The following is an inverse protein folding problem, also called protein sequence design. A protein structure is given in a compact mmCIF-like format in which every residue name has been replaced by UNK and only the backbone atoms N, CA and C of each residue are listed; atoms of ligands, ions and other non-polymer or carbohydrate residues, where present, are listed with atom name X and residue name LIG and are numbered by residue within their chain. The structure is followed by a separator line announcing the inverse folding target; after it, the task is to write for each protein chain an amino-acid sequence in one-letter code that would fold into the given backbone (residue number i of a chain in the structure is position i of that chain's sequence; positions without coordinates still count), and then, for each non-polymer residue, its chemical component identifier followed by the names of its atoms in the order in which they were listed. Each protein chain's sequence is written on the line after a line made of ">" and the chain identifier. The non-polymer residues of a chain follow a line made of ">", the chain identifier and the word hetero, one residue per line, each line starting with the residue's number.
data_IF_728250237141
#
_entry.id   IF_728250237141
#
_cell.length_a   1.000
_cell.length_b   1.000
_cell.length_c   1.000
_cell.angle_alpha   90.00
_cell.angle_beta   90.00
_cell.angle_gamma   90.00
#
_symmetry.space_group_name_H-M   'P 1'
#
loop_
_entity.id
_entity.type
_entity.pdbx_description
1 polymer ?
#
# COMPACT_ATOMS: atom_id res chain seq x y z
N UNK A 1 -4.01 32.88 11.13
CA UNK A 1 -4.65 31.73 11.14
C UNK A 1 -6.46 31.52 10.49
N UNK A 2 -6.84 31.36 11.58
CA UNK A 2 -8.58 31.21 11.53
C UNK A 2 -9.09 32.67 10.09
N UNK A 3 -8.78 33.35 10.40
CA UNK A 3 -8.80 34.81 9.76
C UNK A 3 -8.78 34.43 7.49
N UNK A 4 -8.01 33.84 7.74
CA UNK A 4 -7.56 33.33 6.05
C UNK A 4 -8.67 32.14 6.01
N UNK A 5 -9.51 31.64 7.15
CA UNK A 5 -10.32 30.44 6.04
C UNK A 5 -11.38 30.57 6.27
N UNK A 6 -11.36 32.30 7.13
CA UNK A 6 -13.15 32.65 6.75
C UNK A 6 -13.28 33.20 5.53
N UNK A 7 -12.14 34.24 5.60
CA UNK A 7 -12.32 34.76 4.25
C UNK A 7 -12.36 34.03 3.08
N UNK A 8 -11.81 32.42 2.87
CA UNK A 8 -11.82 31.55 1.85
C UNK A 8 -13.06 31.12 1.63
N UNK A 9 -13.46 30.66 2.51
CA UNK A 9 -14.95 30.33 3.10
C UNK A 9 -16.64 31.41 2.82
N UNK A 10 -15.93 32.76 2.98
CA UNK A 10 -17.16 33.65 2.03
C UNK A 10 -16.30 33.90 1.07
N UNK A 11 -15.65 34.04 0.27
CA UNK A 11 -14.95 33.80 -1.05
C UNK A 11 -16.15 32.46 -1.83
N UNK A 12 -16.37 31.10 -1.21
CA UNK A 12 -16.68 30.14 -1.66
C UNK A 12 -18.32 30.14 -1.54
N UNK A 13 -18.78 31.06 -0.26
CA UNK A 13 -20.15 31.20 -0.80
C UNK A 13 -20.65 32.30 -1.09
N UNK A 14 -19.91 33.17 -1.50
CA UNK A 14 -20.08 34.24 -2.78
C UNK A 14 -20.32 33.58 -3.56
N UNK A 15 -18.89 33.07 -4.47
CA UNK A 15 -19.24 32.48 -5.32
C UNK A 15 -20.49 31.26 -5.75
N UNK A 16 -20.62 30.76 -4.96
CA UNK A 16 -21.76 29.32 -4.76
C UNK A 16 -23.06 30.54 -4.80
N UNK A 17 -22.80 31.28 -3.88
CA UNK A 17 -24.04 32.44 -4.33
C UNK A 17 -24.37 33.16 -5.27
N UNK A 18 -23.39 33.72 -5.87
CA UNK A 18 -23.48 34.34 -7.62
C UNK A 18 -23.58 33.06 -8.52
N UNK A 19 -23.85 32.06 -8.50
CA UNK A 19 -24.00 31.07 -9.02
C UNK A 19 -25.17 30.74 -8.94
N UNK A 20 -26.33 30.45 -7.58
CA UNK A 20 -27.23 30.81 -7.58
C UNK A 20 -28.33 31.59 -7.98
N UNK A 21 -28.06 33.11 -7.22
CA UNK A 21 -28.79 34.41 -7.57
C UNK A 21 -28.62 34.50 -8.83
N UNK A 22 -27.99 34.10 -10.34
CA UNK A 22 -28.40 34.26 -11.53
C UNK A 22 -30.15 33.62 -12.05
N UNK A 23 -29.78 32.62 -11.29
CA UNK A 23 -31.32 31.69 -11.42
C UNK A 23 -32.70 33.07 -10.74
N UNK A 24 -32.96 33.99 -11.47
CA UNK A 24 -34.30 34.52 -11.46
C UNK A 24 -35.18 34.34 -12.04
N UNK A 25 -35.66 32.50 -11.94
CA UNK A 25 -36.79 32.54 -12.31
C UNK A 25 -37.69 32.80 -13.45
N UNK A 26 -37.04 32.48 -15.39
CA UNK A 26 -37.74 32.82 -16.23
C UNK A 26 -37.39 31.34 -16.64
N UNK A 27 -38.35 30.11 -16.96
CA UNK A 27 -38.01 28.77 -17.76
C UNK A 27 -36.86 28.43 -17.91
N UNK A 28 -37.12 27.22 -17.37
CA UNK A 28 -35.99 25.82 -17.83
C UNK A 28 -36.70 25.65 -18.72
N UNK A 29 -36.90 26.01 -20.00
CA UNK A 29 -37.35 25.67 -21.38
C UNK A 29 -36.39 24.53 -21.66
N UNK A 30 -36.46 23.27 -21.74
CA UNK A 30 -35.99 22.29 -22.09
C UNK A 30 -34.48 22.79 -23.09
N UNK A 31 -33.31 22.45 -22.76
CA UNK A 31 -32.21 22.89 -23.63
C UNK A 31 -32.78 22.40 -24.75
N UNK A 32 -33.23 21.29 -24.99
CA UNK A 32 -33.69 20.69 -26.60
C UNK A 32 -34.43 22.22 -27.23
N UNK A 33 -35.56 22.97 -26.68
CA UNK A 33 -36.33 23.52 -27.55
C UNK A 33 -35.25 24.88 -27.33
N UNK A 34 -34.72 25.21 -27.10
CA UNK A 34 -33.38 26.35 -27.17
C UNK A 34 -32.23 25.91 -27.87
N UNK A 35 -32.15 24.59 -28.22
CA UNK A 35 -31.50 24.14 -29.32
C UNK A 35 -31.88 24.44 -30.73
N UNK A 36 -33.49 23.86 -30.80
CA UNK A 36 -34.47 23.55 -32.16
C UNK A 36 -34.41 25.93 -32.31
N UNK A 37 -34.23 26.87 -31.61
CA UNK A 37 -34.72 27.75 -32.04
C UNK A 37 -33.48 28.63 -32.23
N UNK A 38 -32.48 27.84 -31.65
CA UNK A 38 -30.85 28.90 -32.33
C UNK A 38 -30.76 28.83 -33.26
N UNK A 39 -30.13 29.92 -34.23
CA UNK A 39 -29.11 29.81 -35.53
C UNK A 39 -28.21 29.04 -36.11
N UNK A 40 -28.32 28.15 -36.92
CA UNK A 40 -27.55 27.11 -36.91
C UNK A 40 -25.41 27.97 -36.75
N UNK A 41 -25.45 28.71 -37.18
CA UNK A 41 -24.40 30.16 -37.07
C UNK A 41 -23.61 30.01 -35.68
N UNK A 42 -24.72 29.97 -34.63
CA UNK A 42 -25.07 30.76 -33.21
C UNK A 42 -24.70 28.65 -32.64
N UNK A 43 -25.15 27.43 -32.93
CA UNK A 43 -24.74 25.99 -32.75
C UNK A 43 -23.59 25.79 -33.07
N UNK A 44 -23.13 26.16 -34.27
CA UNK A 44 -22.15 25.92 -34.90
C UNK A 44 -20.55 26.62 -34.08
N UNK A 45 -20.66 27.96 -33.37
CA UNK A 45 -20.10 28.75 -32.29
C UNK A 45 -19.88 28.25 -31.06
N UNK A 46 -21.25 27.95 -30.23
CA UNK A 46 -21.47 27.17 -29.23
C UNK A 46 -20.25 25.93 -28.97
N UNK A 47 -21.11 24.91 -30.10
CA UNK A 47 -20.48 23.38 -30.00
C UNK A 47 -18.56 24.06 -30.46
N UNK A 48 -17.96 24.96 -30.94
CA UNK A 48 -16.82 25.53 -31.15
C UNK A 48 -15.69 26.18 -29.83
N UNK A 49 -17.00 26.40 -28.83
CA UNK A 49 -16.31 27.17 -27.53
C UNK A 49 -16.50 25.86 -26.79
N UNK A 50 -17.61 25.15 -27.14
CA UNK A 50 -17.07 23.86 -25.87
C UNK A 50 -16.33 23.32 -26.36
N UNK A 51 -16.17 22.60 -27.73
CA UNK A 51 -15.01 21.71 -28.06
C UNK A 51 -13.62 22.34 -27.88
N UNK A 52 -13.36 23.10 -28.01
CA UNK A 52 -11.97 24.23 -27.01
C UNK A 52 -11.98 23.91 -25.91
N UNK A 53 -13.03 24.07 -25.13
CA UNK A 53 -13.23 24.26 -23.52
C UNK A 53 -12.75 22.84 -23.16
N UNK A 54 -13.21 21.47 -23.90
CA UNK A 54 -13.18 20.18 -23.83
C UNK A 54 -11.71 20.25 -24.05
N UNK A 55 -11.16 20.59 -24.88
CA UNK A 55 -9.40 20.14 -25.61
C UNK A 55 -8.68 20.57 -24.57
N UNK A 56 -9.24 22.12 -24.07
CA UNK A 56 -8.61 22.79 -22.72
C UNK A 56 -8.23 22.17 -21.34
N UNK A 57 -9.37 22.02 -20.86
CA UNK A 57 -9.67 20.50 -20.19
C UNK A 57 -9.20 18.98 -20.48
N UNK A 58 -9.27 18.50 -20.98
CA UNK A 58 -8.56 17.27 -21.10
C UNK A 58 -7.43 17.14 -22.38
N UNK A 59 -6.31 18.39 -22.14
CA UNK A 59 -5.49 18.57 -22.89
C UNK A 59 -4.98 17.61 -22.31
N UNK A 60 -3.66 16.63 -23.29
CA UNK A 60 -3.05 15.20 -23.11
C UNK A 60 -2.31 15.20 -22.41
N UNK A 61 -1.06 16.46 -21.83
CA UNK A 61 -0.11 16.67 -20.96
C UNK A 61 -0.53 16.78 -19.57
N UNK A 62 -2.07 17.01 -19.21
CA UNK A 62 -2.49 17.15 -17.95
C UNK A 62 -2.99 15.73 -17.74
N UNK A 63 -3.90 14.64 -18.40
CA UNK A 63 -3.96 13.78 -18.51
C UNK A 63 -2.87 12.47 -17.57
N UNK A 64 -1.89 12.57 -18.63
CA UNK A 64 -0.35 12.15 -18.81
C UNK A 64 0.69 12.23 -17.09
N UNK A 65 0.26 13.79 -16.99
CA UNK A 65 1.03 13.83 -15.61
C UNK A 65 0.15 13.32 -14.60
N UNK A 66 -1.39 12.90 -14.61
CA UNK A 66 -2.20 12.65 -13.51
C UNK A 66 -2.04 11.37 -13.70
N UNK A 67 -2.15 10.58 -14.75
CA UNK A 67 -1.66 9.34 -15.31
C UNK A 67 -0.41 9.09 -14.29
N UNK A 68 0.80 9.16 -14.42
CA UNK A 68 1.93 9.43 -14.04
C UNK A 68 2.06 9.35 -12.13
N UNK A 69 0.83 10.33 -11.81
CA UNK A 69 0.68 10.57 -10.57
C UNK A 69 0.09 9.30 -9.99
N UNK A 70 -1.23 9.05 -10.22
CA UNK A 70 -1.98 7.64 -9.93
C UNK A 70 -0.95 6.32 -9.94
N UNK A 71 0.25 6.30 -11.21
CA UNK A 71 0.68 5.04 -11.22
C UNK A 71 2.12 5.02 -9.76
N UNK A 72 2.40 6.19 -9.97
CA UNK A 72 3.85 6.77 -8.87
C UNK A 72 3.37 6.31 -7.63
N UNK A 73 1.92 6.47 -7.07
CA UNK A 73 0.97 6.46 -6.26
C UNK A 73 0.62 5.06 -5.49
N UNK A 74 0.25 4.26 -6.55
CA UNK A 74 -0.12 2.43 -6.13
C UNK A 74 1.23 1.88 -6.43
N UNK A 75 2.00 2.53 -7.23
CA UNK A 75 2.97 1.55 -6.80
C UNK A 75 4.25 1.99 -5.55
N UNK A 76 4.14 3.17 -5.48
CA UNK A 76 4.56 3.28 -3.61
C UNK A 76 4.38 2.97 -2.55
N UNK A 77 2.37 2.84 -2.71
CA UNK A 77 1.98 2.11 -1.82
C UNK A 77 1.61 1.11 -1.62
N UNK A 78 1.99 0.02 -2.52
CA UNK A 78 2.61 -1.19 -2.49
C UNK A 78 3.64 -1.71 -2.25
N UNK A 79 4.74 -1.00 -2.60
CA UNK A 79 5.82 -1.33 -2.37
C UNK A 79 6.10 -0.99 -0.58
N UNK A 80 5.47 0.17 -0.14
CA UNK A 80 5.27 0.66 1.80
C UNK A 80 4.59 -0.85 2.39
N UNK A 81 3.37 -1.60 1.48
CA UNK A 81 2.82 -2.53 1.66
C UNK A 81 3.59 -4.57 2.09
N UNK A 82 4.21 -3.93 0.84
CA UNK A 82 5.53 -5.44 1.27
C UNK A 82 6.44 -5.27 1.80
N UNK A 83 7.13 -4.00 2.31
CA UNK A 83 8.13 -3.84 3.00
C UNK A 83 7.14 -4.00 4.57
N UNK A 84 5.85 -3.49 4.93
CA UNK A 84 5.37 -4.14 5.84
C UNK A 84 5.24 -5.38 6.18
N UNK A 85 4.54 -6.60 5.13
CA UNK A 85 4.34 -7.34 5.26
C UNK A 85 5.75 -8.75 5.56
N UNK A 86 6.76 -7.88 4.37
CA UNK A 86 7.91 -8.89 5.00
C UNK A 86 8.13 -8.95 6.37
N UNK A 87 8.34 -7.57 6.98
CA UNK A 87 8.84 -7.34 8.15
C UNK A 87 7.59 -7.91 9.35
N UNK A 88 6.20 -8.33 8.78
CA UNK A 88 5.78 -9.24 9.75
C UNK A 88 5.48 -10.56 9.26
N UNK A 89 6.15 -10.87 8.30
CA UNK A 89 6.55 -12.13 7.96
C UNK A 89 7.51 -12.61 8.69
N UNK A 90 8.91 -12.03 8.83
CA UNK A 90 10.09 -12.72 9.39
C UNK A 90 9.95 -12.82 10.82
N UNK A 91 8.56 -12.78 11.51
CA UNK A 91 8.16 -12.91 12.95
C UNK A 91 8.12 -14.52 12.85
N UNK A 92 7.65 -15.35 12.20
CA UNK A 92 7.54 -16.17 12.01
C UNK A 92 8.37 -17.02 11.31
N UNK A 93 9.64 -16.88 10.51
CA UNK A 93 10.30 -17.41 10.54
C UNK A 93 11.16 -18.57 11.11
N UNK A 94 10.87 -18.61 12.50
CA UNK A 94 11.35 -19.95 13.29
C UNK A 94 9.87 -20.46 14.01
N UNK A 95 8.49 -19.98 13.63
CA UNK A 95 7.84 -20.31 14.22
C UNK A 95 7.11 -21.67 14.45
N UNK A 96 7.64 -22.45 13.72
CA UNK A 96 7.42 -24.07 13.92
C UNK A 96 8.32 -24.55 15.29
N UNK A 97 9.38 -23.78 15.03
CA UNK A 97 10.36 -24.07 16.07
C UNK A 97 10.02 -23.70 17.73
N UNK A 98 9.65 -22.53 17.36
CA UNK A 98 8.86 -22.11 18.95
C UNK A 98 7.63 -22.47 19.71
N UNK A 99 6.80 -22.71 18.85
CA UNK A 99 6.00 -23.65 18.87
C UNK A 99 5.93 -25.18 19.73
N UNK A 100 7.00 -25.63 18.87
CA UNK A 100 7.64 -27.27 19.44
C UNK A 100 8.01 -26.90 20.89
N UNK A 101 9.15 -26.17 20.85
CA UNK A 101 9.61 -25.86 22.52
C UNK A 101 8.39 -25.36 23.35
N UNK A 102 7.39 -24.65 23.21
CA UNK A 102 6.33 -24.26 24.09
C UNK A 102 5.60 -25.55 24.23
N UNK A 103 5.44 -26.80 23.41
CA UNK A 103 4.63 -27.62 23.63
C UNK A 103 5.31 -28.61 24.44
N UNK A 104 6.56 -28.82 24.07
CA UNK A 104 7.46 -29.84 24.87
C UNK A 104 7.91 -29.22 26.33
N UNK A 105 7.85 -27.77 26.08
CA UNK A 105 8.02 -27.53 27.61
C UNK A 105 6.65 -26.84 28.14
N UNK A 106 5.54 -27.40 27.79
CA UNK A 106 4.52 -26.87 28.72
C UNK A 106 4.01 -25.37 29.24
N UNK A 107 4.92 -24.69 27.83
CA UNK A 107 4.69 -23.65 28.24
C UNK A 107 3.33 -22.14 27.97
N UNK A 108 2.71 -23.20 27.29
CA UNK A 108 1.56 -22.65 27.60
C UNK A 108 0.42 -22.02 28.51
N UNK A 109 0.60 -20.70 28.59
CA UNK A 109 -0.34 -20.48 30.30
C UNK A 109 -1.87 -20.53 30.52
N UNK A 110 -1.96 -20.74 31.28
CA UNK A 110 -3.62 -21.17 31.73
C UNK A 110 -4.17 -22.62 31.62
N UNK A 111 -3.53 -22.72 32.92
CA UNK A 111 -4.39 -24.36 33.51
C UNK A 111 -5.28 -23.80 34.29
N UNK A 112 -6.67 -25.12 33.66
CA UNK A 112 -7.80 -24.80 34.43
C UNK A 112 -7.65 -24.48 36.07
N UNK A 113 -8.11 -23.05 36.70
CA UNK A 113 -7.99 -22.74 37.94
C UNK A 113 -8.66 -23.97 38.85
N UNK A 114 -9.53 -24.40 38.51
CA UNK A 114 -10.28 -25.99 39.10
C UNK A 114 -9.26 -26.62 39.20
N UNK A 115 -8.43 -26.98 40.44
CA UNK A 115 -8.14 -27.95 40.45
C UNK A 115 -9.41 -28.68 41.50
N UNK A 116 -10.60 -29.59 40.60
CA UNK A 116 -10.79 -30.84 41.72
C UNK A 116 -10.02 -31.80 41.58
N UNK A 117 -10.03 -32.40 42.46
CA UNK A 117 -9.42 -33.45 42.87
C UNK A 117 -9.71 -35.02 42.58
N UNK A 118 -10.00 -35.00 41.19
CA UNK A 118 -10.13 -36.41 40.76
C UNK A 118 -8.92 -37.25 40.72
N UNK A 119 -8.39 -37.85 41.20
CA UNK A 119 -7.75 -38.72 40.84
C UNK A 119 -6.14 -38.29 40.34
N UNK A 120 -5.03 -38.54 40.49
CA UNK A 120 -3.57 -37.41 40.19
C UNK A 120 -3.47 -38.14 38.92
N UNK A 121 -4.09 -39.46 38.05
CA UNK A 121 -3.85 -40.18 36.48
C UNK A 121 -5.03 -38.96 35.90
N UNK A 122 -5.86 -38.82 36.56
CA UNK A 122 -7.03 -37.69 35.79
C UNK A 122 -6.90 -36.16 35.01
N UNK A 123 -6.83 -35.69 36.33
CA UNK A 123 -6.02 -34.19 36.17
C UNK A 123 -4.84 -34.09 35.03
N UNK A 124 -3.95 -35.33 34.97
CA UNK A 124 -3.00 -34.95 34.35
C UNK A 124 -3.22 -35.69 32.69
N UNK A 125 -4.28 -36.23 32.90
CA UNK A 125 -4.69 -36.39 31.31
C UNK A 125 -5.50 -35.09 30.48
N UNK A 126 -6.18 -34.31 31.39
CA UNK A 126 -7.01 -33.40 30.98
C UNK A 126 -6.04 -31.89 30.63
N UNK A 127 -4.94 -31.96 31.32
CA UNK A 127 -4.37 -30.79 31.32
C UNK A 127 -3.36 -31.23 29.89
N UNK A 128 -3.07 -32.72 29.82
CA UNK A 128 -2.41 -33.00 28.01
C UNK A 128 -3.67 -32.72 27.06
N UNK A 129 -4.79 -33.00 27.34
CA UNK A 129 -5.73 -32.78 26.44
C UNK A 129 -5.62 -31.15 25.87
N UNK A 130 -6.01 -30.18 26.96
CA UNK A 130 -5.79 -28.91 26.99
C UNK A 130 -4.78 -27.93 25.97
N UNK A 131 -3.50 -28.88 26.85
CA UNK A 131 -2.40 -28.14 26.03
C UNK A 131 -2.34 -28.82 24.83
N UNK A 132 -2.54 -29.91 24.03
CA UNK A 132 -2.72 -30.34 22.82
C UNK A 132 -4.09 -29.41 22.07
N UNK A 133 -4.70 -29.15 22.94
CA UNK A 133 -5.93 -28.36 21.82
C UNK A 133 -5.39 -26.84 21.69
N UNK A 134 -4.93 -26.14 22.85
CA UNK A 134 -4.53 -24.73 22.72
C UNK A 134 -3.35 -25.06 21.96
N UNK A 135 -2.28 -25.70 21.73
CA UNK A 135 -1.14 -25.61 20.55
C UNK A 135 -1.36 -26.05 19.42
N UNK A 136 -2.74 -26.59 19.05
CA UNK A 136 -3.69 -27.03 17.95
C UNK A 136 -3.98 -25.61 17.38
N UNK A 137 -4.77 -24.61 17.82
CA UNK A 137 -5.27 -23.81 18.15
C UNK A 137 -4.19 -22.05 17.37
N UNK A 138 -3.70 -22.26 18.68
CA UNK A 138 -2.12 -21.48 18.19
C UNK A 138 -1.46 -21.76 16.69
N UNK A 139 -1.41 -22.92 16.54
CA UNK A 139 -0.80 -23.04 15.13
C UNK A 139 -1.79 -22.69 13.78
N UNK A 140 -3.19 -23.27 14.38
CA UNK A 140 -4.06 -23.14 13.11
C UNK A 140 -4.16 -21.70 12.76
N UNK A 141 -4.05 -20.35 13.86
CA UNK A 141 -4.11 -19.07 13.83
C UNK A 141 -3.09 -18.39 13.48
N UNK A 142 -2.03 -18.79 14.13
CA UNK A 142 -0.60 -18.57 12.85
C UNK A 142 -0.63 -19.23 11.30
N UNK A 143 -0.91 -20.02 11.19
CA UNK A 143 -0.43 -20.79 9.94
C UNK A 143 -1.55 -19.50 8.58
N UNK A 144 -3.37 -19.64 9.68
CA UNK A 144 -3.99 -18.48 8.95
C UNK A 144 -3.47 -16.71 8.85
N UNK A 145 -2.64 -16.23 9.32
CA UNK A 145 -2.48 -14.97 9.30
C UNK A 145 -0.67 -15.12 8.97
N UNK A 146 0.25 -16.37 8.59
CA UNK A 146 1.05 -16.26 7.34
C UNK A 146 0.39 -16.35 6.54
N UNK A 147 -0.65 -16.98 6.06
CA UNK A 147 -1.10 -17.71 4.51
C UNK A 147 -1.89 -16.28 3.98
N UNK A 148 -2.25 -15.45 4.96
CA UNK A 148 -2.94 -14.27 4.88
C UNK A 148 -2.12 -12.98 4.48
N UNK A 149 -0.80 -12.80 5.16
CA UNK A 149 0.28 -12.03 4.87
C UNK A 149 0.62 -12.36 3.81
N UNK A 150 1.60 -13.64 3.44
CA UNK A 150 1.97 -14.11 1.55
C UNK A 150 0.76 -13.41 0.79
N UNK A 151 -0.28 -13.97 0.77
CA UNK A 151 -1.76 -12.88 -0.11
C UNK A 151 -1.50 -11.57 -0.26
N UNK A 152 -1.37 -11.13 0.82
CA UNK A 152 -1.37 -9.50 0.86
C UNK A 152 -0.10 -9.15 0.24
N UNK A 153 1.17 -9.81 0.56
CA UNK A 153 2.65 -9.58 0.13
C UNK A 153 2.56 -10.08 -1.98
N UNK A 154 1.92 -11.16 -2.61
CA UNK A 154 1.85 -11.63 -3.84
C UNK A 154 1.14 -10.43 -4.14
N UNK A 155 0.05 -10.30 -4.41
CA UNK A 155 -0.95 -8.88 -4.42
C UNK A 155 0.15 -7.27 -4.29
N UNK A 156 0.52 -7.29 -3.72
CA UNK A 156 1.36 -5.86 -3.66
C UNK A 156 2.52 -6.05 -4.74
N UNK A 157 3.19 -7.22 -4.63
CA UNK A 157 3.95 -7.62 -5.48
C UNK A 157 3.75 -7.65 -6.92
N UNK A 158 2.95 -8.54 -7.35
CA UNK A 158 1.91 -7.99 -8.79
C UNK A 158 1.65 -7.07 -9.15
N UNK A 159 1.14 -6.29 -8.43
CA UNK A 159 0.81 -4.33 -8.35
C UNK A 159 1.76 -3.87 -8.82
N UNK A 160 3.05 -3.78 -8.30
CA UNK A 160 4.36 -3.30 -8.45
C UNK A 160 5.37 -3.82 -9.67
N UNK A 161 5.36 -4.97 -9.56
CA UNK A 161 5.95 -5.92 -11.16
C UNK A 161 5.22 -5.65 -12.65
N UNK A 162 3.65 -4.91 -12.27
CA UNK A 162 2.75 -4.92 -13.66
C UNK A 162 3.48 -3.61 -13.94
N UNK A 163 3.45 -2.89 -12.35
CA UNK A 163 3.39 -1.65 -12.76
C UNK A 163 4.89 -0.67 -13.45
N UNK A 164 6.23 -1.72 -13.27
CA UNK A 164 7.29 -1.59 -13.46
C UNK A 164 7.72 -1.92 -14.60
N UNK A 165 7.09 -3.21 -15.26
CA UNK A 165 7.29 -3.92 -16.09
C UNK A 165 6.59 -3.00 -17.47
N UNK A 166 5.45 -2.42 -17.25
CA UNK A 166 4.42 -1.67 -18.40
C UNK A 166 4.90 -0.27 -17.97
N UNK A 167 5.74 0.59 -17.60
CA UNK A 167 5.76 1.55 -17.45
C UNK A 167 5.29 2.70 -18.44
N UNK A 168 4.19 2.34 -19.07
CA UNK A 168 3.82 3.46 -20.02
C UNK A 168 3.72 4.51 -20.16
N UNK A 169 3.48 5.27 -18.44
CA UNK A 169 3.50 6.91 -17.91
C UNK A 169 4.85 7.70 -17.46
N UNK A 170 5.78 6.57 -17.66
CA UNK A 170 7.11 6.92 -16.95
C UNK A 170 7.21 7.44 -15.89
N UNK A 171 6.78 6.74 -14.72
CA UNK A 171 6.65 7.56 -13.39
C UNK A 171 7.31 7.07 -12.43
N UNK A 172 8.23 6.13 -13.27
CA UNK A 172 9.56 5.57 -12.92
C UNK A 172 11.35 6.40 -12.83
N UNK A 173 11.30 7.39 -13.90
CA UNK A 173 12.07 8.35 -14.14
C UNK A 173 11.57 10.09 -13.65
N UNK A 174 10.40 10.09 -12.99
CA UNK A 174 10.22 10.99 -12.15
C UNK A 174 11.00 11.82 -10.76
N UNK A 175 11.19 12.57 -10.99
CA UNK A 175 11.90 13.01 -9.69
C UNK A 175 11.03 12.58 -8.25
N UNK A 176 9.80 13.23 -8.30
CA UNK A 176 8.62 13.12 -7.27
C UNK A 176 8.83 11.73 -6.99
N UNK A 177 8.40 10.76 -7.73
CA UNK A 177 8.31 9.58 -7.76
C UNK A 177 10.08 8.99 -6.79
N UNK A 178 11.03 9.00 -7.07
CA UNK A 178 12.16 8.84 -6.72
C UNK A 178 12.30 9.66 -5.11
N UNK A 179 11.98 10.82 -4.90
CA UNK A 179 12.01 11.29 -3.28
C UNK A 179 10.96 10.77 -2.61
N UNK A 180 9.67 10.36 -3.38
CA UNK A 180 8.78 9.32 -2.24
C UNK A 180 9.17 8.34 -1.82
N UNK A 181 10.00 7.93 -2.81
CA UNK A 181 10.39 6.37 -2.14
C UNK A 181 11.97 6.57 -1.55
N UNK A 182 12.92 7.39 -1.59
CA UNK A 182 13.73 7.71 -0.99
C UNK A 182 13.20 8.12 0.49
N UNK A 183 11.76 8.44 0.86
CA UNK A 183 11.47 8.78 2.04
C UNK A 183 11.18 7.68 2.45
N UNK A 184 10.35 6.58 1.75
CA UNK A 184 10.50 5.32 2.13
C UNK A 184 11.24 4.26 2.57
N UNK A 185 12.50 4.73 2.14
CA UNK A 185 14.04 3.70 2.43
C UNK A 185 14.42 4.25 3.30
N UNK A 186 14.36 5.57 3.86
CA UNK A 186 14.88 6.45 4.97
C UNK A 186 14.12 6.24 6.14
N UNK A 187 12.50 5.68 5.97
CA UNK A 187 11.84 5.51 7.46
C UNK A 187 12.03 4.29 8.14
N UNK A 188 11.40 4.33 9.35
CA UNK A 188 10.95 3.47 10.39
C UNK A 188 10.51 2.23 9.75
N UNK A 189 9.98 1.98 8.74
CA UNK A 189 9.16 0.32 8.46
C UNK A 189 10.59 0.13 7.75
N UNK A 190 10.94 0.48 6.76
CA UNK A 190 12.21 0.11 5.94
C UNK A 190 13.17 -0.44 6.80
N UNK A 191 13.69 0.22 7.72
CA UNK A 191 14.71 -0.10 8.70
C UNK A 191 14.44 -1.22 9.44
N UNK A 192 13.00 -1.22 9.98
CA UNK A 192 12.26 -2.56 10.57
C UNK A 192 12.75 -3.46 9.62
N UNK A 193 12.24 -4.01 8.23
CA UNK A 193 12.39 -4.67 7.40
C UNK A 193 13.86 -5.41 7.06
N UNK A 194 14.51 -3.99 7.34
CA UNK A 194 15.99 -4.39 7.08
C UNK A 194 16.89 -5.18 8.35
N UNK A 195 16.80 -5.13 9.34
CA UNK A 195 16.72 -5.60 10.55
C UNK A 195 16.66 -6.86 10.54
N UNK A 196 15.09 -7.33 9.59
CA UNK A 196 14.79 -8.93 9.93
C UNK A 196 14.97 -9.48 8.28
N UNK A 197 15.95 -8.68 7.55
CA UNK A 197 15.55 -9.08 6.19
C UNK A 197 16.05 -10.71 6.34
N UNK A 198 17.78 -10.96 7.03
CA UNK A 198 17.83 -12.63 6.67
C UNK A 198 17.21 -13.00 7.03
N UNK A 199 16.33 -13.16 7.81
CA UNK A 199 14.95 -13.81 8.32
C UNK A 199 14.04 -14.07 7.53
N UNK A 200 13.48 -13.09 7.00
CA UNK A 200 12.43 -12.91 6.01
C UNK A 200 13.14 -13.83 4.36
N UNK A 201 14.26 -13.80 4.60
CA UNK A 201 14.88 -14.36 3.36
C UNK A 201 14.88 -15.59 3.04
N UNK A 202 14.83 -16.18 4.55
CA UNK A 202 15.86 -17.89 5.11
C UNK A 202 13.86 -18.70 5.32
N UNK A 203 13.15 -17.93 5.49
CA UNK A 203 11.49 -18.05 5.46
C UNK A 203 10.20 -18.28 4.29
N UNK A 204 10.64 -17.31 3.18
CA UNK A 204 10.37 -16.95 1.98
C UNK A 204 11.44 -16.18 0.78
N UNK A 205 12.20 -17.01 0.53
CA UNK A 205 13.26 -16.81 -0.31
C UNK A 205 12.57 -16.68 -1.56
N UNK A 206 11.14 -16.77 -2.34
CA UNK A 206 10.57 -16.27 -3.75
C UNK A 206 9.70 -14.85 -3.50
N UNK A 207 9.47 -14.52 -2.56
CA UNK A 207 8.96 -13.08 -1.88
C UNK A 207 9.98 -12.53 -2.05
N UNK A 208 10.73 -12.46 -1.22
CA UNK A 208 12.60 -11.90 -1.08
C UNK A 208 12.98 -11.54 -2.27
N UNK A 209 12.98 -12.33 -3.11
CA UNK A 209 13.72 -12.17 -4.41
C UNK A 209 12.86 -11.05 -5.01
N UNK A 210 11.77 -11.63 -5.08
CA UNK A 210 10.92 -10.38 -5.80
C UNK A 210 10.96 -9.06 -5.30
N UNK A 211 10.86 -8.86 -4.13
CA UNK A 211 11.14 -7.70 -3.01
C UNK A 211 12.42 -7.35 -3.53
N UNK A 212 13.47 -7.84 -3.61
CA UNK A 212 14.74 -7.30 -3.65
C UNK A 212 14.93 -6.87 -4.89
N UNK A 213 14.21 -7.32 -6.44
CA UNK A 213 14.24 -6.60 -7.81
C UNK A 213 13.42 -5.22 -7.68
N UNK A 214 12.11 -5.01 -6.86
CA UNK A 214 11.19 -4.05 -7.01
C UNK A 214 12.38 -2.95 -5.83
N UNK A 215 12.42 -2.89 -4.64
CA UNK A 215 14.06 -2.27 -4.13
C UNK A 215 14.98 -2.05 -4.98
N UNK A 216 15.93 -2.84 -5.71
CA UNK A 216 17.07 -2.31 -6.51
C UNK A 216 16.54 -1.14 -8.04
N UNK A 217 15.11 -0.95 -8.62
CA UNK A 217 14.69 -0.44 -9.03
C UNK A 217 14.96 1.23 -8.55
N UNK A 218 15.13 1.34 -7.49
CA UNK A 218 15.08 2.66 -6.39
C UNK A 218 16.85 3.05 -5.74
N UNK A 219 17.40 1.49 -5.42
CA UNK A 219 18.61 2.41 -5.10
C UNK A 219 19.87 2.90 -6.29
N UNK A 220 20.41 4.00 -5.89
CA UNK A 220 21.32 4.63 -6.70
C UNK A 220 22.02 3.43 -7.64
N UNK A 221 21.91 3.68 -8.64
CA UNK A 221 23.52 2.90 -9.29
C UNK A 221 24.74 3.34 -9.03
N UNK A 222 25.59 2.69 -8.75
CA UNK A 222 26.78 3.10 -8.22
C UNK A 222 27.02 4.19 -9.18
N UNK A 223 27.71 5.49 -8.73
CA UNK A 223 27.84 6.65 -9.55
C UNK A 223 29.09 6.17 -10.92
N UNK A 224 29.69 5.03 -10.79
CA UNK A 224 30.81 4.79 -11.70
C UNK A 224 30.75 3.58 -11.94
N UNK A 225 31.15 2.79 -12.92
CA UNK A 225 31.68 1.18 -13.01
C UNK A 225 32.87 0.47 -12.24
N UNK A 226 33.40 1.51 -11.83
CA UNK A 226 34.62 1.66 -10.55
C UNK A 226 34.29 1.26 -9.29
N UNK A 227 32.93 2.29 -9.11
CA UNK A 227 32.46 1.78 -7.21
C UNK A 227 32.40 0.66 -7.05
N UNK A 228 32.83 0.15 -5.73
CA UNK A 228 32.91 -1.36 -5.39
C UNK A 228 31.60 -1.68 -5.26
N UNK A 229 30.84 -2.68 -5.70
CA UNK A 229 29.42 -3.22 -4.92
C UNK A 229 29.89 -3.77 -4.15
N UNK A 230 29.58 -3.44 -2.41
CA UNK A 230 29.83 -3.69 -1.20
C UNK A 230 28.93 -4.89 -0.86
N UNK A 231 29.35 -5.91 -1.39
CA UNK A 231 28.52 -7.61 -0.87
C UNK A 231 28.61 -7.32 0.45
N UNK A 232 27.28 -7.38 1.16
CA UNK A 232 26.65 -7.27 3.02
C UNK A 232 27.94 -8.12 3.53
N UNK A 233 28.10 -9.55 2.91
CA UNK A 233 28.83 -10.56 3.01
C UNK A 233 30.15 -10.03 4.14
N UNK A 234 30.77 -9.18 2.90
CA UNK A 234 31.75 -8.58 2.65
C UNK A 234 32.19 -7.80 4.26
N UNK A 235 31.37 -7.33 4.60
CA UNK A 235 31.14 -6.25 5.35
C UNK A 235 31.25 -6.62 7.25
N UNK A 236 30.64 -7.43 6.79
CA UNK A 236 30.95 -8.72 8.30
C UNK A 236 31.98 -8.94 8.66
N UNK A 237 32.84 -8.93 8.10
CA UNK A 237 34.25 -9.54 8.06
C UNK A 237 35.14 -8.72 8.37
N UNK A 238 35.06 -7.21 8.19
CA UNK A 238 36.11 -6.44 9.26
C UNK A 238 35.77 -5.89 10.03
#
# INVERSE_FOLDING_TARGET
>A
MKRKIEEMLLAIVLITFSILSAGTAVQAQSLYEEYTIATKENLEKESREMGRELTRLFNHKDINVRQQDIDASEYVSNLKKMIIYASKLSTYSEYDQDLSFARDKEVFKGLPETREETSAGEGQKERKVFIGKKYKRMKQNAEDEIATYVDLMVLSLDTCEILSQNDFSGFLERESTRNRINGLMTGKNYQAYEAKKARFTQGWPDLAERLAVQLALWQSAPSSPNDPILDPEIVGAL
#
